data_IF_116123152515
#
_entry.id   IF_116123152515
#
_cell.length_a   1.000
_cell.length_b   1.000
_cell.length_c   1.000
_cell.angle_alpha   90.00
_cell.angle_beta   90.00
_cell.angle_gamma   90.00
#
_symmetry.space_group_name_H-M   'P 1'
#
loop_
_entity.id
_entity.type
_entity.pdbx_description
1 polymer ?
#
# COMPACT_ATOMS: atom_id res chain seq x y z
N UNK A 1 24.04 -4.51 -13.12
CA UNK A 1 23.50 -4.82 -11.33
C UNK A 1 23.87 -3.08 -10.86
N UNK A 2 22.31 -3.31 -10.44
CA UNK A 2 21.53 -2.44 -10.08
C UNK A 2 22.13 -2.38 -8.53
N UNK A 3 23.24 -1.35 -7.93
CA UNK A 3 23.48 -1.50 -6.37
C UNK A 3 22.32 -0.57 -5.66
N UNK A 4 21.56 -1.86 -4.96
CA UNK A 4 20.89 -1.21 -3.95
C UNK A 4 21.59 -0.63 -2.99
N UNK A 5 21.33 1.24 -2.91
CA UNK A 5 21.50 2.42 -2.15
C UNK A 5 20.47 1.71 -0.96
N UNK A 6 21.34 0.81 -0.15
CA UNK A 6 20.68 1.01 1.32
C UNK A 6 20.26 2.65 1.70
N UNK A 7 19.04 2.65 2.17
CA UNK A 7 18.87 4.37 2.76
C UNK A 7 19.96 4.39 3.29
N UNK A 8 20.77 5.39 3.23
CA UNK A 8 21.55 6.17 4.04
C UNK A 8 21.56 6.92 5.39
N UNK A 9 22.08 5.96 6.24
CA UNK A 9 21.74 6.47 7.54
C UNK A 9 21.34 8.51 7.62
N UNK A 10 20.28 8.54 8.13
CA UNK A 10 19.92 10.25 8.34
C UNK A 10 21.14 10.43 9.52
N UNK A 11 22.15 11.05 9.28
CA UNK A 11 23.71 10.76 9.97
C UNK A 11 23.58 11.24 11.50
N UNK A 12 22.13 11.73 11.90
CA UNK A 12 21.29 12.29 12.90
C UNK A 12 20.18 12.18 13.25
N UNK A 13 19.70 10.69 13.43
CA UNK A 13 18.12 10.60 13.65
C UNK A 13 17.43 11.49 14.66
N UNK A 14 18.70 10.96 15.42
CA UNK A 14 18.33 10.87 16.93
C UNK A 14 18.12 12.87 17.05
N UNK A 15 19.00 13.53 17.09
CA UNK A 15 19.13 14.93 16.79
C UNK A 15 17.49 15.75 15.84
N UNK A 16 17.60 14.81 14.82
CA UNK A 16 15.90 15.48 14.14
C UNK A 16 14.68 15.32 14.82
N UNK A 17 14.79 14.23 15.54
CA UNK A 17 13.95 13.27 16.72
C UNK A 17 13.69 14.86 18.11
N UNK A 18 14.58 14.96 18.58
CA UNK A 18 14.52 15.63 19.64
C UNK A 18 14.11 17.42 19.53
N UNK A 19 14.85 17.78 17.89
CA UNK A 19 14.42 19.35 17.36
C UNK A 19 12.79 19.12 16.94
N UNK A 20 12.51 18.07 16.72
CA UNK A 20 11.01 17.87 16.77
C UNK A 20 9.89 17.61 17.44
N UNK A 21 10.80 16.68 18.89
CA UNK A 21 10.08 17.20 19.45
C UNK A 21 10.15 18.63 21.13
N UNK A 22 11.05 19.12 20.43
CA UNK A 22 11.72 20.06 21.72
C UNK A 22 11.48 21.71 20.93
N UNK A 23 10.95 21.66 19.74
CA UNK A 23 10.27 22.95 19.23
C UNK A 23 9.45 23.98 19.57
N UNK A 24 10.02 24.99 20.38
CA UNK A 24 9.05 25.82 21.01
C UNK A 24 8.56 26.82 20.71
N UNK A 25 8.56 26.78 19.32
CA UNK A 25 8.04 28.04 18.09
C UNK A 25 6.77 28.09 17.98
N UNK A 26 5.50 28.60 18.80
CA UNK A 26 4.34 28.43 19.00
C UNK A 26 3.41 28.32 17.71
N UNK A 27 4.18 28.77 16.68
CA UNK A 27 3.66 28.75 15.34
C UNK A 27 4.17 27.53 14.45
N UNK A 28 4.72 27.12 14.85
CA UNK A 28 5.36 25.62 13.81
C UNK A 28 5.47 24.21 15.08
N UNK A 29 4.82 24.28 16.22
CA UNK A 29 4.94 23.35 16.82
C UNK A 29 3.84 22.29 17.27
N UNK A 30 2.97 22.36 16.41
CA UNK A 30 2.00 21.51 15.83
C UNK A 30 2.93 20.24 14.85
N UNK A 31 3.34 21.16 13.78
CA UNK A 31 3.76 20.48 12.77
C UNK A 31 4.90 19.68 13.20
N UNK A 32 5.88 20.38 14.31
CA UNK A 32 7.37 19.80 14.23
C UNK A 32 6.54 18.21 15.66
N UNK A 33 5.78 18.54 16.15
CA UNK A 33 5.32 17.22 16.95
C UNK A 33 4.66 16.10 15.86
N UNK A 34 3.74 16.66 15.02
CA UNK A 34 3.08 15.69 14.06
C UNK A 34 4.14 15.27 13.40
N UNK A 35 5.25 15.66 12.75
CA UNK A 35 6.33 15.63 12.30
C UNK A 35 7.58 14.25 13.29
N UNK A 36 7.53 14.81 14.49
CA UNK A 36 7.96 14.25 15.65
C UNK A 36 7.35 12.20 15.56
N UNK A 37 6.08 12.61 15.88
CA UNK A 37 5.39 11.26 15.32
C UNK A 37 5.44 10.81 14.77
N UNK A 38 5.38 10.91 13.18
CA UNK A 38 5.57 10.33 12.29
C UNK A 38 6.85 9.88 11.77
N UNK A 39 8.01 10.21 12.41
CA UNK A 39 9.23 10.00 12.50
C UNK A 39 10.00 8.24 13.18
N UNK A 40 9.04 8.74 14.55
CA UNK A 40 8.97 7.47 15.57
C UNK A 40 8.15 6.44 14.77
N UNK A 41 6.54 6.52 13.94
CA UNK A 41 5.87 5.51 14.02
C UNK A 41 7.20 4.86 12.75
N UNK A 42 7.32 5.63 11.34
CA UNK A 42 8.52 4.87 10.66
C UNK A 42 9.55 4.30 11.26
N UNK A 43 10.33 5.10 11.93
CA UNK A 43 11.22 4.08 12.22
C UNK A 43 11.22 2.99 13.25
N UNK A 44 9.94 2.47 13.64
CA UNK A 44 9.18 2.13 14.92
C UNK A 44 9.48 2.03 16.20
N UNK A 45 9.49 3.29 16.45
CA UNK A 45 10.15 4.15 18.00
C UNK A 45 8.85 4.53 18.35
N UNK A 46 8.80 4.44 19.65
CA UNK A 46 7.75 4.87 20.43
C UNK A 46 7.50 6.48 20.72
N UNK A 47 6.49 7.39 20.09
CA UNK A 47 6.15 8.51 20.07
C UNK A 47 5.97 8.68 21.42
N UNK A 48 5.35 8.20 22.33
CA UNK A 48 4.53 8.54 23.65
C UNK A 48 6.02 8.89 24.60
N UNK A 49 6.87 8.52 24.26
CA UNK A 49 7.74 8.87 25.03
C UNK A 49 8.77 10.04 24.53
N UNK A 50 9.00 10.49 25.52
CA UNK A 50 9.65 11.72 25.71
C UNK A 50 10.91 11.35 24.92
N UNK A 51 12.11 11.99 23.69
CA UNK A 51 13.26 11.78 23.02
C UNK A 51 14.27 12.20 24.32
N UNK A 52 15.24 11.68 24.65
CA UNK A 52 16.21 12.02 25.58
C UNK A 52 17.49 11.65 25.20
N UNK A 53 18.53 11.58 25.49
CA UNK A 53 19.85 10.88 25.92
C UNK A 53 19.67 9.46 26.13
N UNK A 54 18.80 8.49 26.27
CA UNK A 54 18.87 7.25 26.71
C UNK A 54 18.37 6.82 25.79
N UNK A 55 17.71 7.31 24.81
CA UNK A 55 16.79 6.70 23.60
C UNK A 55 16.02 5.77 24.21
N UNK A 56 15.33 6.00 24.98
CA UNK A 56 14.40 5.05 25.30
C UNK A 56 13.23 4.36 24.64
N UNK A 57 12.87 5.26 24.08
CA UNK A 57 11.89 5.48 22.54
C UNK A 57 12.09 4.99 21.76
N UNK A 58 13.58 4.29 21.47
CA UNK A 58 13.70 3.54 20.27
C UNK A 58 13.00 2.02 20.69
N UNK A 59 12.82 1.76 22.14
CA UNK A 59 12.91 0.04 22.36
C UNK A 59 10.80 0.13 22.04
N UNK A 60 10.30 0.03 20.86
CA UNK A 60 9.16 -0.43 20.71
C UNK A 60 9.06 -1.99 20.46
N UNK A 61 8.08 -2.94 20.88
CA UNK A 61 8.55 -4.53 20.35
C UNK A 61 7.78 -4.11 19.24
N UNK A 62 8.43 -5.40 18.03
CA UNK A 62 8.63 -5.35 16.39
C UNK A 62 7.04 -5.14 16.05
N UNK A 63 6.48 -5.97 17.00
CA UNK A 63 5.16 -6.53 16.72
C UNK A 63 4.18 -4.96 16.66
N UNK A 64 4.02 -4.27 17.68
CA UNK A 64 3.49 -2.95 18.29
C UNK A 64 3.93 -1.78 16.48
N UNK A 65 5.53 -1.72 16.76
CA UNK A 65 5.73 -0.87 15.56
C UNK A 65 4.71 -1.59 14.31
N UNK A 66 4.96 -2.45 13.74
CA UNK A 66 4.06 -3.00 12.72
C UNK A 66 2.36 -2.44 12.69
N UNK A 67 2.27 -2.78 13.95
CA UNK A 67 0.87 -2.26 13.82
C UNK A 67 0.55 -0.89 13.96
N UNK A 68 1.18 0.03 14.12
CA UNK A 68 1.53 1.51 14.02
C UNK A 68 1.29 1.67 12.68
N UNK A 69 2.35 1.18 12.05
CA UNK A 69 2.44 1.46 10.54
C UNK A 69 1.30 1.03 9.81
N UNK A 70 0.57 -0.05 10.00
CA UNK A 70 -0.21 -0.90 9.26
C UNK A 70 -1.70 0.25 9.41
N UNK A 71 -1.71 0.93 10.44
CA UNK A 71 -2.32 1.81 11.36
C UNK A 71 -2.47 3.44 10.26
N UNK A 72 -1.06 3.46 9.55
CA UNK A 72 -1.02 4.59 8.24
C UNK A 72 -1.33 4.13 7.02
N UNK A 73 -2.29 5.01 6.63
CA UNK A 73 -3.05 4.74 5.43
C UNK A 73 -2.62 5.65 4.53
N UNK A 74 -2.49 5.56 2.83
CA UNK A 74 -2.35 6.42 1.81
C UNK A 74 -3.87 7.31 1.81
N UNK A 75 -3.83 8.70 1.90
CA UNK A 75 -5.63 9.16 1.64
C UNK A 75 -5.16 10.10 0.61
N UNK A 76 -6.16 10.05 -0.28
CA UNK A 76 -7.50 9.56 -0.76
C UNK A 76 -7.43 7.66 -0.30
N UNK A 77 -8.33 7.13 0.60
CA UNK A 77 -7.37 5.71 0.02
C UNK A 77 -8.16 5.53 -1.16
N UNK A 78 -6.75 4.27 -0.91
CA UNK A 78 -6.42 3.68 -2.18
C UNK A 78 -6.43 1.45 -1.60
N UNK A 79 -7.07 1.04 -2.38
CA UNK A 79 -6.73 -0.28 -2.63
C UNK A 79 -5.67 -0.38 -3.53
N UNK A 80 -4.78 -1.40 -3.27
CA UNK A 80 -3.77 -1.86 -4.34
C UNK A 80 -4.38 -3.17 -4.95
N UNK A 81 -3.93 -3.31 -6.27
CA UNK A 81 -4.58 -4.78 -6.33
C UNK A 81 -3.40 -5.59 -7.21
N UNK A 82 -2.86 -6.82 -7.02
CA UNK A 82 -2.16 -7.55 -7.64
C UNK A 82 -2.63 -8.26 -8.67
N UNK A 83 -1.63 -9.23 -9.38
CA UNK A 83 -1.57 -9.94 -9.99
C UNK A 83 -2.74 -9.69 -11.99
N UNK A 84 -2.68 -8.53 -11.88
CA UNK A 84 -3.53 -7.84 -12.93
C UNK A 84 -2.75 -8.13 -14.37
N UNK A 85 -1.28 -8.11 -14.70
CA UNK A 85 -0.61 -8.73 -15.72
C UNK A 85 -1.17 -9.66 -16.36
N UNK A 86 -1.19 -9.90 -17.84
CA UNK A 86 -1.73 -10.34 -18.74
C UNK A 86 -0.67 -11.65 -19.97
N UNK A 87 0.56 -11.10 -19.89
CA UNK A 87 1.20 -11.25 -20.70
C UNK A 87 2.07 -10.63 -21.09
N UNK A 88 3.25 -10.59 -22.03
CA UNK A 88 3.65 -10.04 -22.90
C UNK A 88 3.23 -10.19 -24.42
N UNK A 89 2.98 -8.64 -24.47
CA UNK A 89 1.99 -8.63 -25.70
C UNK A 89 3.03 -8.56 -27.01
N UNK A 90 2.81 -8.38 -28.65
CA UNK A 90 3.55 -8.88 -29.77
C UNK A 90 5.15 -8.06 -29.51
N UNK A 91 5.18 -6.80 -29.18
CA UNK A 91 6.38 -5.87 -28.95
C UNK A 91 7.03 -6.40 -28.06
N UNK A 92 6.86 -7.30 -26.97
CA UNK A 92 7.43 -8.03 -25.92
C UNK A 92 7.34 -7.03 -24.88
N UNK A 93 6.54 -5.86 -24.51
CA UNK A 93 6.25 -5.11 -23.69
C UNK A 93 5.03 -5.87 -22.51
N UNK A 94 5.12 -5.73 -21.06
CA UNK A 94 3.99 -6.84 -20.15
C UNK A 94 2.53 -5.76 -20.52
N UNK A 95 1.76 -6.66 -20.48
CA UNK A 95 0.35 -5.90 -20.94
C UNK A 95 -0.32 -6.43 -19.96
N UNK A 96 -1.61 -5.77 -19.36
CA UNK A 96 -2.56 -5.95 -18.14
C UNK A 96 -3.51 -6.00 -18.40
N UNK A 97 -4.91 -5.68 -17.28
CA UNK A 97 -5.40 -5.49 -17.41
C UNK A 97 -6.14 -4.03 -17.23
N UNK A 98 -6.35 -3.05 -18.70
CA UNK A 98 -6.69 -1.76 -18.11
C UNK A 98 -7.99 -1.52 -17.79
N UNK A 99 -8.06 -0.26 -16.98
CA UNK A 99 -8.86 0.41 -16.11
C UNK A 99 -10.35 -0.10 -16.41
N UNK A 100 -10.86 0.09 -17.63
CA UNK A 100 -12.21 -0.05 -17.91
C UNK A 100 -12.72 -1.87 -17.80
N UNK A 101 -11.55 -2.62 -18.05
CA UNK A 101 -12.01 -4.17 -17.61
C UNK A 101 -11.37 -4.32 -16.42
N UNK A 102 -10.87 -3.38 -15.70
CA UNK A 102 -10.47 -3.56 -14.21
C UNK A 102 -12.05 -3.39 -13.59
N UNK A 103 -12.65 -1.98 -13.31
CA UNK A 103 -13.99 -1.91 -13.43
C UNK A 103 -14.89 -3.00 -13.31
N UNK A 104 -14.97 -3.66 -14.64
CA UNK A 104 -16.17 -4.60 -14.77
C UNK A 104 -15.76 -5.75 -13.73
N UNK A 105 -14.81 -6.01 -13.69
CA UNK A 105 -14.02 -7.27 -12.94
C UNK A 105 -14.50 -7.02 -11.34
N UNK A 106 -14.33 -6.03 -10.94
CA UNK A 106 -14.75 -5.23 -9.79
C UNK A 106 -16.48 -5.04 -9.37
N UNK A 107 -16.80 -4.77 -10.42
CA UNK A 107 -18.03 -5.05 -10.43
C UNK A 107 -19.07 -6.31 -10.20
N UNK A 108 -18.09 -7.47 -11.34
CA UNK A 108 -18.56 -8.83 -10.84
C UNK A 108 -18.04 -9.07 -9.85
N UNK A 109 -17.33 -9.15 -8.76
CA UNK A 109 -17.42 -9.40 -7.60
C UNK A 109 -18.62 -8.50 -7.21
N UNK A 110 -19.41 -8.09 -7.36
CA UNK A 110 -20.21 -7.34 -6.05
C UNK A 110 -19.72 -6.01 -5.06
N UNK A 111 -18.37 -5.52 -5.64
CA UNK A 111 -17.37 -4.29 -5.52
C UNK A 111 -17.83 -3.24 -5.45
N UNK A 112 -17.88 -2.54 -4.95
CA UNK A 112 -18.49 -1.04 -5.38
C UNK A 112 -17.53 0.25 -4.97
N UNK A 113 -17.33 1.18 -5.77
CA UNK A 113 -16.23 2.31 -5.54
C UNK A 113 -15.23 2.25 -6.13
N UNK A 114 -14.32 3.22 -6.06
CA UNK A 114 -13.41 3.24 -6.74
C UNK A 114 -12.79 3.69 -8.12
N UNK A 115 -11.87 4.35 -8.35
CA UNK A 115 -11.36 4.79 -9.97
C UNK A 115 -10.22 3.87 -10.83
N UNK A 116 -10.25 2.69 -11.05
CA UNK A 116 -8.96 2.35 -11.27
C UNK A 116 -8.13 2.89 -12.21
N UNK A 117 -6.53 2.87 -11.91
CA UNK A 117 -5.70 3.27 -12.56
C UNK A 117 -4.67 2.16 -12.77
N UNK A 118 -4.32 1.79 -13.99
CA UNK A 118 -3.21 0.46 -14.02
C UNK A 118 -1.40 1.20 -13.62
N UNK A 119 -0.65 0.76 -13.13
CA UNK A 119 0.82 1.03 -13.16
C UNK A 119 1.78 0.62 -14.26
N UNK A 120 2.26 1.43 -14.61
CA UNK A 120 3.22 1.00 -15.72
C UNK A 120 4.71 1.21 -15.72
N UNK A 121 5.21 1.07 -16.10
CA UNK A 121 6.87 1.13 -15.72
C UNK A 121 7.70 0.57 -17.41
N UNK A 122 9.21 0.83 -17.36
CA UNK A 122 9.64 0.82 -18.34
C UNK A 122 9.39 -0.30 -19.95
N UNK A 123 9.08 -1.16 -19.28
CA UNK A 123 8.52 -2.57 -19.73
C UNK A 123 7.28 -3.05 -19.87
N UNK A 124 6.83 -2.00 -19.57
CA UNK A 124 5.14 -2.08 -19.93
C UNK A 124 4.32 -2.16 -18.48
N UNK A 125 2.95 -2.68 -18.12
CA UNK A 125 2.55 -2.80 -16.96
C UNK A 125 3.13 -3.64 -15.73
N UNK A 126 2.89 -3.19 -14.86
CA UNK A 126 3.61 -3.48 -13.54
C UNK A 126 3.00 -4.41 -12.69
N UNK A 127 1.71 -5.27 -13.42
CA UNK A 127 0.92 -6.29 -12.67
C UNK A 127 0.18 -5.95 -11.39
N UNK A 128 0.05 -4.34 -10.94
CA UNK A 128 -0.68 -3.26 -10.24
C UNK A 128 -1.86 -2.63 -10.79
N UNK A 129 -2.64 -2.48 -10.35
CA UNK A 129 -4.00 -1.96 -10.53
C UNK A 129 -4.54 -1.15 -9.20
N UNK A 130 -4.23 0.28 -8.82
CA UNK A 130 -4.90 1.44 -8.13
C UNK A 130 -6.37 1.76 -8.31
N UNK A 131 -6.95 1.26 -6.92
CA UNK A 131 -8.09 2.04 -7.20
C UNK A 131 -8.45 3.18 -6.06
N UNK A 132 -8.49 4.54 -6.44
CA UNK A 132 -8.73 5.89 -6.03
C UNK A 132 -10.12 5.74 -5.36
N UNK A 133 -9.95 5.68 -4.09
CA UNK A 133 -11.58 6.53 -3.81
C UNK A 133 -11.94 7.55 -3.14
N UNK A 134 -13.04 7.63 -3.20
CA UNK A 134 -13.32 9.31 -2.36
C UNK A 134 -12.31 9.51 -1.12
N UNK A 135 -11.91 10.83 -0.73
CA UNK A 135 -11.04 11.22 0.16
C UNK A 135 -12.64 11.82 1.40
N UNK A 136 -13.17 11.07 1.57
CA UNK A 136 -14.54 11.15 2.37
C UNK A 136 -14.69 9.56 3.62
N UNK A 137 -15.37 9.68 4.45
CA UNK A 137 -16.17 8.28 5.31
C UNK A 137 -16.33 7.35 4.25
N UNK A 138 -17.40 7.32 3.46
CA UNK A 138 -17.85 6.87 2.59
C UNK A 138 -16.70 5.94 1.24
N UNK A 139 -15.99 6.47 1.38
CA UNK A 139 -14.60 6.19 0.17
C UNK A 139 -14.10 5.57 0.79
N UNK A 140 -13.61 5.51 2.62
CA UNK A 140 -13.39 5.17 3.26
C UNK A 140 -13.52 3.62 3.60
N UNK A 141 -14.79 4.04 3.85
CA UNK A 141 -15.61 2.37 3.98
C UNK A 141 -15.65 1.57 2.84
N UNK A 142 -15.84 1.86 1.53
CA UNK A 142 -15.71 1.59 0.49
C UNK A 142 -14.48 0.53 0.35
N UNK A 143 -13.85 1.36 0.78
CA UNK A 143 -11.71 0.98 0.45
C UNK A 143 -11.42 -0.39 1.22
N UNK A 144 -12.12 -0.40 2.40
CA UNK A 144 -11.93 -1.04 3.62
C UNK A 144 -13.14 -2.48 3.10
N UNK A 145 -14.20 -2.21 2.92
CA UNK A 145 -14.73 -3.15 2.67
C UNK A 145 -14.56 -4.38 1.31
N UNK A 146 -13.34 -3.48 0.40
CA UNK A 146 -12.94 -4.11 -0.58
C UNK A 146 -11.83 -4.96 -0.07
N UNK A 147 -10.98 -4.50 0.68
CA UNK A 147 -9.46 -5.26 1.02
C UNK A 147 -10.05 -6.18 2.31
N UNK A 148 -10.82 -6.16 2.98
CA UNK A 148 -11.75 -7.14 3.64
C UNK A 148 -11.94 -8.28 2.85
N UNK A 149 -12.74 -8.30 2.02
CA UNK A 149 -13.35 -8.99 0.93
C UNK A 149 -12.30 -9.82 0.26
N UNK A 150 -10.94 -9.50 0.02
CA UNK A 150 -9.74 -9.96 -0.77
C UNK A 150 -9.17 -10.71 0.93
N UNK A 151 -8.95 -10.29 1.89
CA UNK A 151 -8.64 -10.92 2.54
C UNK A 151 -9.56 -11.73 3.52
N UNK A 152 -10.80 -11.87 3.18
CA UNK A 152 -11.76 -12.93 3.56
C UNK A 152 -11.78 -14.16 2.85
N UNK A 153 -11.22 -13.72 1.50
CA UNK A 153 -11.30 -14.87 0.28
C UNK A 153 -9.97 -15.29 -0.08
N UNK A 154 -9.03 -14.88 1.06
CA UNK A 154 -7.65 -15.43 1.26
C UNK A 154 -7.03 -15.07 0.09
N UNK A 155 -7.28 -13.84 -0.56
CA UNK A 155 -6.35 -13.24 -1.63
C UNK A 155 -6.29 -11.90 -1.21
N UNK A 156 -5.91 -11.67 0.04
CA UNK A 156 -5.01 -10.60 0.77
C UNK A 156 -3.87 -10.28 0.44
N UNK A 157 -3.31 -9.46 1.06
CA UNK A 157 -1.85 -8.96 1.19
C UNK A 157 -0.75 -10.16 1.57
N UNK A 158 -1.04 -11.16 3.12
CA UNK A 158 -0.48 -11.67 2.99
C UNK A 158 -0.69 -13.14 2.63
N UNK A 159 -1.29 -13.33 1.59
CA UNK A 159 -1.58 -14.14 0.78
C UNK A 159 -0.85 -13.86 -0.64
N UNK A 160 -1.11 -12.51 -1.02
CA UNK A 160 -0.13 -12.34 -1.99
C UNK A 160 1.76 -12.12 -1.71
N UNK A 161 1.76 -12.18 0.00
CA UNK A 161 3.26 -11.85 -0.23
C UNK A 161 4.08 -13.67 -0.07
N UNK A 162 3.19 -14.20 0.19
CA UNK A 162 3.10 -15.75 0.24
C UNK A 162 3.70 -16.19 -0.92
N UNK A 163 3.33 -16.11 -2.26
CA UNK A 163 3.18 -16.60 -3.29
C UNK A 163 5.09 -16.55 -3.82
N UNK A 164 5.39 -17.14 -4.48
CA UNK A 164 7.15 -17.43 -5.59
C UNK A 164 7.12 -16.17 -5.88
N UNK A 165 7.77 -15.65 -6.25
CA UNK A 165 8.22 -14.01 -6.80
C UNK A 165 7.38 -14.55 -8.58
N UNK A 166 6.77 -13.46 -8.88
CA UNK A 166 5.81 -13.22 -10.16
C UNK A 166 6.79 -13.52 -11.31
N UNK A 167 7.12 -14.46 -12.08
CA UNK A 167 7.74 -13.75 -13.35
C UNK A 167 6.88 -14.13 -14.24
N UNK A 168 6.44 -13.99 -15.15
CA UNK A 168 5.22 -13.57 -15.94
C UNK A 168 5.52 -15.15 -17.17
N UNK A 169 5.35 -16.41 -17.02
CA UNK A 169 5.82 -17.13 -17.64
C UNK A 169 4.52 -18.18 -18.25
N UNK A 170 5.01 -19.40 -19.51
CA UNK A 170 3.49 -19.75 -20.21
C UNK A 170 3.42 -20.67 -18.53
N UNK A 171 4.02 -21.31 -18.06
CA UNK A 171 3.41 -22.02 -17.04
C UNK A 171 2.68 -21.56 -16.02
N UNK A 172 2.69 -20.03 -15.63
CA UNK A 172 1.50 -19.24 -15.33
C UNK A 172 -0.20 -20.13 -15.50
N UNK A 173 0.05 -20.76 -16.39
CA UNK A 173 -1.50 -20.77 -16.72
C UNK A 173 -2.40 -22.02 -16.37
N UNK A 174 -1.07 -22.75 -15.71
CA UNK A 174 -1.13 -24.35 -14.60
C UNK A 174 -1.37 -24.06 -13.17
N UNK A 175 -0.96 -22.62 -12.81
CA UNK A 175 -0.97 -22.25 -11.70
C UNK A 175 -2.68 -21.00 -10.93
N UNK A 176 -3.11 -22.50 -10.18
CA UNK A 176 -4.82 -22.09 -9.38
C UNK A 176 -4.43 -20.93 -8.86
N UNK A 177 -3.51 -20.41 -8.40
CA UNK A 177 -3.66 -19.20 -7.33
C UNK A 177 -3.39 -18.75 -8.00
N UNK A 178 -3.15 -17.77 -9.70
CA UNK A 178 -3.22 -17.10 -10.49
C UNK A 178 -3.85 -17.10 -11.61
N UNK A 179 -4.36 -18.26 -11.90
CA UNK A 179 -5.61 -18.60 -12.69
C UNK A 179 -6.30 -19.04 -12.44
N UNK A 180 -8.09 -18.60 -12.22
CA UNK A 180 -8.83 -19.41 -12.50
C UNK A 180 -9.70 -19.46 -14.18
N UNK A 181 -10.09 -20.98 -13.48
CA UNK A 181 -10.88 -21.11 -15.12
C UNK A 181 -12.15 -21.18 -14.81
N UNK A 182 -13.02 -20.60 -15.40
CA UNK A 182 -14.60 -20.45 -15.37
C UNK A 182 -15.11 -21.50 -15.65
N UNK A 183 -15.65 -22.71 -15.09
CA UNK A 183 -16.03 -23.81 -14.91
C UNK A 183 -17.18 -23.98 -16.17
N UNK A 184 -17.69 -23.07 -16.29
CA UNK A 184 -18.93 -22.96 -17.45
C UNK A 184 -18.46 -23.03 -18.77
N UNK A 185 -17.29 -21.82 -19.16
CA UNK A 185 -16.97 -21.65 -20.21
C UNK A 185 -15.44 -21.69 -21.12
N UNK A 186 -14.67 -22.32 -19.71
CA UNK A 186 -13.57 -22.50 -19.62
C UNK A 186 -12.56 -21.29 -19.96
N UNK A 187 -13.14 -19.56 -19.71
CA UNK A 187 -12.50 -19.16 -19.73
C UNK A 187 -11.56 -18.45 -19.07
N UNK A 188 -9.80 -18.63 -18.57
CA UNK A 188 -8.98 -18.25 -17.90
C UNK A 188 -9.30 -16.99 -17.38
N UNK A 189 -8.67 -17.15 -15.95
CA UNK A 189 -9.05 -15.22 -15.79
C UNK A 189 -8.26 -15.54 -14.65
N UNK A 190 -7.56 -13.76 -14.28
CA UNK A 190 -6.67 -13.78 -13.17
C UNK A 190 -7.59 -13.69 -11.56
N UNK A 191 -6.93 -14.55 -10.77
CA UNK A 191 -6.78 -14.49 -9.36
C UNK A 191 -6.54 -13.28 -8.79
N UNK A 192 -7.44 -12.18 -8.64
CA UNK A 192 -6.75 -11.08 -7.78
C UNK A 192 -6.32 -10.75 -6.49
N UNK A 193 -5.66 -10.19 -6.42
CA UNK A 193 -5.05 -10.00 -4.91
C UNK A 193 -5.34 -8.45 -4.32
N UNK A 194 -5.67 -8.17 -3.22
CA UNK A 194 -6.08 -6.66 -2.84
C UNK A 194 -5.67 -6.53 -1.48
N UNK A 195 -5.33 -4.89 -0.72
CA UNK A 195 -5.14 -5.19 -0.04
C UNK A 195 -5.19 -3.17 0.02
N UNK A 196 -6.06 -2.97 1.27
CA UNK A 196 -5.94 -1.23 1.63
C UNK A 196 -4.18 -0.50 1.50
N UNK A 197 -4.07 0.39 0.86
CA UNK A 197 -2.58 0.60 0.66
C UNK A 197 -1.95 1.64 1.95
N UNK A 198 -0.63 0.85 2.33
CA UNK A 198 -0.71 1.59 3.60
C UNK A 198 0.97 2.42 3.06
N UNK A 199 1.66 3.41 4.35
CA UNK A 199 3.12 3.76 3.84
C UNK A 199 4.05 2.84 3.59
N UNK A 200 4.28 1.80 3.63
CA UNK A 200 4.77 0.11 3.67
C UNK A 200 4.58 0.19 1.84
N UNK A 201 3.90 0.53 1.39
CA UNK A 201 3.64 0.69 -0.24
C UNK A 201 3.97 1.84 -1.03
N UNK A 202 4.04 3.08 -0.46
CA UNK A 202 4.85 3.92 -1.16
C UNK A 202 5.68 4.04 -1.96
N UNK A 203 6.74 2.89 -2.07
CA UNK A 203 7.27 2.37 -3.15
C UNK A 203 7.08 1.37 -4.64
N UNK A 204 5.71 1.40 -4.32
CA UNK A 204 4.58 0.53 -5.46
C UNK A 204 3.94 1.69 -5.89
N UNK A 205 3.18 3.04 -5.24
CA UNK A 205 2.98 3.97 -6.32
C UNK A 205 3.54 4.70 -7.23
N UNK A 206 2.97 5.27 -8.07
CA UNK A 206 3.48 6.32 -8.99
C UNK A 206 3.79 7.36 -8.61
N UNK A 207 4.76 7.80 -9.08
CA UNK A 207 5.45 9.34 -8.78
C UNK A 207 4.28 10.85 -8.41
N UNK A 208 3.42 10.33 -9.07
CA UNK A 208 2.08 11.28 -10.13
C UNK A 208 1.05 11.50 -8.30
N UNK A 209 0.57 10.23 -8.24
CA UNK A 209 0.05 9.66 -7.15
C UNK A 209 0.68 9.89 -5.84
N UNK A 210 1.85 9.62 -5.64
CA UNK A 210 2.74 10.15 -4.05
C UNK A 210 2.62 11.41 -3.93
N UNK A 211 2.71 12.50 -5.03
CA UNK A 211 2.67 13.87 -5.27
C UNK A 211 0.95 14.52 -4.60
N UNK A 212 -0.17 13.70 -5.35
CA UNK A 212 -1.50 13.90 -4.46
C UNK A 212 -1.99 13.07 -3.58
N UNK A 213 -1.22 12.22 -2.82
CA UNK A 213 -1.85 12.03 -1.58
C UNK A 213 -1.24 12.00 0.07
N UNK A 214 -1.54 12.33 1.28
CA UNK A 214 -1.31 12.41 2.05
C UNK A 214 -0.53 11.15 3.02
N UNK A 215 -0.46 10.88 3.89
CA UNK A 215 -0.76 10.09 5.08
C UNK A 215 -1.63 10.06 6.06
N UNK A 216 -2.44 9.48 6.37
CA UNK A 216 -3.72 9.17 7.33
C UNK A 216 -3.62 8.16 8.59
N UNK A 217 -3.92 8.64 9.55
CA UNK A 217 -4.08 7.25 11.20
C UNK A 217 -5.23 6.80 10.89
N UNK A 218 -5.62 5.61 10.25
CA UNK A 218 -6.72 4.73 9.97
C UNK A 218 -7.43 4.74 11.61
N UNK A 219 -6.78 4.60 12.49
CA UNK A 219 -7.19 4.71 13.97
C UNK A 219 -8.28 6.03 13.99
N UNK A 220 -7.28 7.28 13.74
CA UNK A 220 -8.29 8.59 14.29
C UNK A 220 -9.49 8.60 13.30
N UNK A 221 -9.54 7.95 12.31
CA UNK A 221 -10.08 8.67 11.14
C UNK A 221 -11.89 7.18 11.38
N UNK A 222 -10.96 6.41 11.77
CA UNK A 222 -12.30 5.31 12.21
C UNK A 222 -12.77 5.59 13.64
N UNK A 223 -12.06 6.10 14.94
CA UNK A 223 -12.19 6.38 15.91
C UNK A 223 -12.74 7.70 16.20
N UNK A 224 -13.23 9.19 15.38
CA UNK A 224 -14.02 10.17 15.46
C UNK A 224 -15.49 9.90 15.13
N UNK A 225 -15.85 8.73 16.25
CA UNK A 225 -17.65 8.48 16.24
C UNK A 225 -17.82 8.50 17.56
#
# INVERSE_FOLDING_TARGET
>A
MLKHRSPKDVHDTHGLVMHTYCCDDVSTRVHHLGLHKALCVLMGWNFSKAPDNSKAYQNLPAEVAAINRDQLIIWPPHVIVHNTSTGKGKDGRMEGLGSKRMDNRIRELNLTGGKSKSLYGRDGHLGITLLKFAGDDSGLGQAMRMAEYFEKTNHGRKSWAGLPPFTPSKDDEKNHSLVEVDARTGEKRRVLYGYLATIADLDKVDLETKKKTTIESLRELTGSK
#
